data_IF_702953179771
#
_entry.id   IF_702953179771
#
_cell.length_a   1.000
_cell.length_b   1.000
_cell.length_c   1.000
_cell.angle_alpha   90.00
_cell.angle_beta   90.00
_cell.angle_gamma   90.00
#
_symmetry.space_group_name_H-M   'P 1'
#
loop_
_entity.id
_entity.type
_entity.pdbx_description
1 polymer ?
#
# COMPACT_ATOMS: atom_id res chain seq x y z
N UNK A 1 18.88 -3.18 11.45
CA UNK A 1 17.67 -2.78 11.43
C UNK A 1 17.28 -3.05 9.94
N UNK A 2 16.43 -4.16 9.45
CA UNK A 2 15.99 -4.64 9.06
C UNK A 2 14.99 -4.51 8.06
N UNK A 3 15.09 -3.44 6.89
CA UNK A 3 14.11 -3.23 6.33
C UNK A 3 13.42 -4.38 5.35
N UNK A 4 12.33 -4.75 6.04
CA UNK A 4 11.42 -5.59 5.26
C UNK A 4 11.27 -5.32 3.67
N UNK A 5 12.06 -5.43 2.75
CA UNK A 5 10.98 -5.38 1.77
C UNK A 5 10.30 -6.82 1.02
N UNK A 6 9.52 -6.99 1.69
CA UNK A 6 8.33 -8.06 1.20
C UNK A 6 8.32 -8.02 -0.27
N UNK A 7 9.00 -8.37 -0.90
CA UNK A 7 8.63 -9.24 -2.21
C UNK A 7 8.06 -10.35 -2.17
N UNK A 8 6.88 -9.87 -3.51
CA UNK A 8 6.20 -11.11 -3.45
C UNK A 8 6.83 -12.29 -4.26
N UNK A 9 6.76 -13.19 -3.57
CA UNK A 9 7.25 -14.20 -4.05
C UNK A 9 6.99 -14.25 -5.89
N UNK A 10 7.43 -15.25 -6.64
CA UNK A 10 6.93 -15.62 -7.64
C UNK A 10 5.80 -16.37 -8.00
N UNK A 11 5.18 -16.50 -8.46
CA UNK A 11 3.92 -16.94 -8.46
C UNK A 11 3.98 -18.35 -9.26
N UNK A 12 5.22 -18.45 -10.24
CA UNK A 12 5.45 -19.83 -10.55
C UNK A 12 6.41 -20.14 -9.84
N UNK A 13 7.42 -21.58 -9.74
CA UNK A 13 8.59 -21.89 -9.43
C UNK A 13 9.28 -22.30 -11.03
N UNK A 14 8.68 -22.35 -11.52
CA UNK A 14 9.05 -22.57 -13.01
C UNK A 14 8.78 -21.44 -14.73
N UNK A 15 9.49 -21.29 -15.21
CA UNK A 15 9.39 -20.49 -16.30
C UNK A 15 8.74 -20.64 -17.04
N UNK A 16 8.22 -21.97 -16.86
CA UNK A 16 7.23 -22.59 -18.12
C UNK A 16 5.93 -22.46 -17.41
N UNK A 17 5.72 -22.08 -16.15
CA UNK A 17 4.44 -21.14 -15.32
C UNK A 17 3.69 -22.61 -15.36
N UNK A 18 4.07 -23.71 -14.66
CA UNK A 18 3.40 -25.29 -14.97
C UNK A 18 3.51 -25.59 -13.45
N UNK A 19 4.37 -24.80 -12.43
CA UNK A 19 4.44 -25.43 -10.77
C UNK A 19 3.79 -24.05 -10.48
N UNK A 20 2.50 -24.07 -9.73
CA UNK A 20 2.67 -23.36 -8.39
C UNK A 20 3.20 -22.71 -7.66
N UNK A 21 3.40 -22.01 -7.39
CA UNK A 21 4.28 -21.79 -6.06
C UNK A 21 3.42 -21.26 -4.45
N UNK A 22 3.05 -22.32 -3.80
CA UNK A 22 2.64 -22.15 -2.62
C UNK A 22 2.76 -21.21 -1.53
N UNK A 23 3.92 -20.84 -1.57
CA UNK A 23 4.10 -19.09 -1.26
C UNK A 23 3.74 -17.98 -1.31
N UNK A 24 3.91 -18.31 -2.77
CA UNK A 24 2.79 -17.28 -3.53
C UNK A 24 1.65 -16.76 -2.82
N UNK A 25 0.33 -17.98 -3.03
CA UNK A 25 -0.78 -18.35 -2.83
C UNK A 25 -1.03 -17.79 -1.15
N UNK A 26 -0.16 -17.89 -0.30
CA UNK A 26 -0.34 -17.82 1.48
C UNK A 26 0.63 -16.32 1.50
N UNK A 27 1.47 -15.82 0.97
CA UNK A 27 2.11 -14.28 0.49
C UNK A 27 0.27 -13.25 0.17
N UNK A 28 -0.43 -14.22 -0.93
CA UNK A 28 -1.50 -13.14 -1.48
C UNK A 28 -2.60 -13.39 -0.34
N UNK A 29 -3.10 -14.36 -0.04
CA UNK A 29 -4.06 -14.44 1.43
C UNK A 29 -3.81 -13.63 2.02
N UNK A 30 -2.88 -13.22 2.86
CA UNK A 30 -1.92 -12.31 4.28
C UNK A 30 -2.47 -10.60 3.29
N UNK A 31 -2.11 -10.75 2.12
CA UNK A 31 -1.82 -9.34 1.39
C UNK A 31 -3.14 -9.20 1.23
N UNK A 32 -4.40 -9.74 0.68
CA UNK A 32 -5.63 -9.26 0.46
C UNK A 32 -6.44 -9.27 1.76
N UNK A 33 -5.85 -9.76 2.61
CA UNK A 33 -6.59 -9.63 4.06
C UNK A 33 -6.28 -8.47 4.59
N UNK A 34 -4.95 -8.03 4.08
CA UNK A 34 -4.52 -6.78 4.96
C UNK A 34 -4.90 -5.51 4.07
N UNK A 35 -4.80 -5.68 2.95
CA UNK A 35 -5.92 -5.12 1.72
C UNK A 35 -7.04 -4.69 2.01
N UNK A 36 -8.01 -5.67 2.52
CA UNK A 36 -9.29 -5.23 2.98
C UNK A 36 -9.48 -4.31 4.18
N UNK A 37 -8.74 -4.86 5.06
CA UNK A 37 -8.27 -4.17 6.14
C UNK A 37 -7.95 -2.28 5.68
N UNK A 38 -7.38 -2.22 5.35
CA UNK A 38 -7.04 -0.72 4.27
C UNK A 38 -8.43 -0.02 3.89
N UNK A 39 -8.73 -0.64 3.02
CA UNK A 39 -9.75 -0.59 2.35
C UNK A 39 -11.04 -0.16 3.41
N UNK A 40 -11.31 -0.93 4.52
CA UNK A 40 -12.32 -0.90 5.60
C UNK A 40 -11.93 0.63 6.09
N UNK A 41 -10.97 0.84 6.46
CA UNK A 41 -10.46 2.41 7.11
C UNK A 41 -10.60 3.48 6.81
N UNK A 42 -10.21 3.42 5.50
CA UNK A 42 -9.83 4.46 4.62
C UNK A 42 -11.54 5.31 4.40
N UNK A 43 -11.18 6.73 4.34
CA UNK A 43 -12.65 7.11 3.71
C UNK A 43 -12.70 7.01 2.22
N UNK A 44 -13.92 7.19 1.93
CA UNK A 44 -14.96 6.85 0.31
C UNK A 44 -14.10 7.70 -0.56
N UNK A 45 -13.05 8.86 -0.22
CA UNK A 45 -12.57 9.64 -1.92
C UNK A 45 -11.21 8.88 -1.41
N UNK A 46 -10.39 8.25 -0.55
CA UNK A 46 -9.26 7.49 -0.89
C UNK A 46 -9.34 6.02 -0.98
N UNK A 47 -10.44 5.59 -0.84
CA UNK A 47 -10.85 4.27 -1.28
C UNK A 47 -11.39 4.10 -3.23
N UNK A 48 -11.41 5.03 -3.32
CA UNK A 48 -11.90 5.62 -5.19
C UNK A 48 -10.83 5.22 -5.67
N UNK A 49 -9.12 5.70 -5.02
CA UNK A 49 -7.82 5.39 -5.44
C UNK A 49 -7.29 4.44 -5.26
N UNK A 50 -7.41 3.83 -3.91
CA UNK A 50 -7.30 2.47 -3.74
C UNK A 50 -7.82 1.54 -4.39
N UNK A 51 -8.91 1.49 -5.14
CA UNK A 51 -10.07 0.52 -5.85
C UNK A 51 -9.31 -0.26 -7.01
N UNK A 52 -7.96 -0.09 -8.04
CA UNK A 52 -7.66 -0.63 -8.53
C UNK A 52 -6.68 -0.72 -8.31
N UNK A 53 -6.03 -1.09 -7.13
CA UNK A 53 -4.79 -1.76 -6.57
C UNK A 53 -4.82 -3.22 -6.37
N UNK A 54 -3.64 -3.56 -6.59
CA UNK A 54 -3.97 -5.11 -6.38
C UNK A 54 -3.26 -5.40 -5.21
N UNK A 55 -2.40 -4.88 -4.85
CA UNK A 55 -1.68 -5.04 -3.56
C UNK A 55 -1.67 -4.25 -2.05
N UNK A 56 -1.36 -4.59 -0.74
CA UNK A 56 -1.29 -4.08 0.15
C UNK A 56 0.09 -2.84 0.19
N UNK A 57 0.78 -3.36 -0.19
CA UNK A 57 2.03 -2.72 -0.46
C UNK A 57 2.26 -1.27 -1.37
N UNK A 58 1.01 -1.62 -2.79
CA UNK A 58 0.98 -0.33 -3.26
C UNK A 58 0.27 0.78 -2.94
N UNK A 59 -1.18 0.12 -2.04
CA UNK A 59 -2.36 0.55 -1.58
C UNK A 59 -1.33 1.72 -0.43
N UNK A 60 -0.67 1.03 0.50
CA UNK A 60 0.28 2.25 1.48
C UNK A 60 1.18 2.86 0.72
N UNK A 61 1.88 2.62 -0.52
CA UNK A 61 2.34 4.06 -1.44
C UNK A 61 1.95 5.31 -1.54
N UNK A 62 0.52 4.98 -2.10
CA UNK A 62 -0.38 5.61 -2.21
C UNK A 62 -1.01 6.46 -1.24
N UNK A 63 -1.44 5.94 -0.44
CA UNK A 63 -1.80 6.67 1.53
C UNK A 63 -0.40 7.24 1.94
N UNK A 64 0.71 6.44 1.82
CA UNK A 64 2.18 7.84 1.95
C UNK A 64 2.24 8.97 1.53
N UNK A 65 2.31 8.91 0.14
CA UNK A 65 2.35 9.72 -1.11
C UNK A 65 1.10 10.92 -0.85
N UNK A 66 0.09 11.06 -0.47
CA UNK A 66 -0.84 11.32 -0.55
C UNK A 66 -1.35 11.73 1.04
N UNK A 67 -1.16 11.37 1.95
CA UNK A 67 -1.08 11.94 3.65
C UNK A 67 0.26 13.06 3.82
N UNK A 68 1.25 12.55 3.00
CA UNK A 68 2.96 13.48 3.14
C UNK A 68 2.80 14.60 2.44
N UNK A 69 1.87 14.78 1.04
CA UNK A 69 1.78 15.93 0.37
C UNK A 69 1.06 16.91 1.24
N UNK A 70 -0.30 16.03 1.87
CA UNK A 70 -1.43 17.30 2.69
C UNK A 70 -1.09 17.66 3.91
N UNK A 71 0.15 16.64 4.53
CA UNK A 71 0.40 17.29 6.23
C UNK A 71 1.70 18.57 5.53
N UNK A 72 2.40 18.54 5.00
CA UNK A 72 3.47 19.35 4.43
C UNK A 72 2.63 20.71 4.21
N UNK A 73 1.77 20.63 3.02
CA UNK A 73 0.96 21.60 2.68
C UNK A 73 0.38 22.64 4.13
N UNK A 74 0.04 21.52 4.63
CA UNK A 74 -0.83 21.93 6.00
C UNK A 74 0.26 22.60 7.12
N UNK A 75 1.16 21.94 7.56
CA UNK A 75 2.55 22.10 8.15
C UNK A 75 3.10 23.60 7.71
N UNK A 76 3.20 24.07 6.38
CA UNK A 76 3.84 25.33 5.77
C UNK A 76 2.51 26.05 5.91
N UNK A 77 1.55 26.44 5.87
CA UNK A 77 0.56 27.02 5.64
C UNK A 77 0.10 27.54 7.23
N UNK A 78 0.15 26.94 8.44
CA UNK A 78 0.67 26.93 10.24
C UNK A 78 1.42 27.59 10.42
N UNK A 79 2.62 27.52 9.63
CA UNK A 79 3.90 28.35 9.76
C UNK A 79 3.73 29.65 9.42
N UNK A 80 3.30 29.83 8.63
CA UNK A 80 3.20 31.37 8.05
C UNK A 80 1.83 31.57 9.00
N UNK A 81 1.19 31.37 9.45
CA UNK A 81 -0.13 32.11 10.70
C UNK A 81 0.09 32.54 11.47
N UNK A 82 1.73 31.80 12.06
CA UNK A 82 2.49 31.99 13.51
C UNK A 82 3.69 32.73 13.15
N UNK A 83 3.92 33.29 12.05
CA UNK A 83 5.06 34.22 11.67
C UNK A 83 4.29 35.42 11.52
N UNK A 84 2.83 35.97 11.10
CA UNK A 84 2.22 37.15 10.92
C UNK A 84 1.57 37.08 12.32
#
# INVERSE_FOLDING_TARGET
MLMGKCFAPHEFLDEAHTQENPAYDLWYCEDQLALSWIKVTVTRPVLSQLVCVGTTRDAWCILEKQYISQNNLRIIQLKRELQN
#
